data_IF_254272457561
#
_entry.id   IF_254272457561
#
_cell.length_a   1.000
_cell.length_b   1.000
_cell.length_c   1.000
_cell.angle_alpha   90.00
_cell.angle_beta   90.00
_cell.angle_gamma   90.00
#
_symmetry.space_group_name_H-M   'P 1'
#
loop_
_entity.id
_entity.type
_entity.pdbx_description
1 polymer ?
#
# COMPACT_ATOMS: atom_id res chain seq x y z
N UNK A 1 -5.93 -19.97 1.07
CA UNK A 1 -4.91 -20.09 1.65
C UNK A 1 -4.39 -20.77 2.76
N UNK A 2 -3.68 -22.27 2.68
CA UNK A 2 -3.23 -22.62 3.43
C UNK A 2 -1.85 -22.49 4.58
N UNK A 3 -1.57 -21.76 5.21
CA UNK A 3 0.05 -21.83 6.20
C UNK A 3 0.31 -22.80 6.07
N UNK A 4 2.18 -22.22 5.73
CA UNK A 4 3.07 -22.91 6.26
C UNK A 4 3.22 -23.88 7.48
N UNK A 5 3.42 -25.29 7.69
CA UNK A 5 3.85 -25.93 8.69
C UNK A 5 4.86 -24.90 9.79
N UNK A 6 4.45 -24.52 10.39
CA UNK A 6 5.06 -23.72 11.61
C UNK A 6 4.74 -22.55 11.62
N UNK A 7 3.47 -22.10 11.11
CA UNK A 7 2.95 -20.45 11.33
C UNK A 7 1.50 -20.68 12.53
N UNK A 8 0.83 -19.81 12.89
CA UNK A 8 -0.09 -19.60 12.80
C UNK A 8 -1.35 -19.34 11.72
N UNK A 9 -2.68 -20.25 12.77
CA UNK A 9 -3.74 -20.45 11.41
C UNK A 9 -4.23 -18.95 11.02
N UNK A 10 -3.59 -18.18 11.93
CA UNK A 10 -3.89 -16.72 11.94
C UNK A 10 -3.14 -15.71 11.38
N UNK A 11 -1.67 -16.22 11.00
CA UNK A 11 -1.14 -15.53 10.74
C UNK A 11 0.17 -16.38 10.07
N UNK A 12 0.39 -15.72 8.70
CA UNK A 12 1.49 -17.26 8.00
C UNK A 12 1.91 -16.19 6.86
N UNK A 13 3.06 -16.80 5.99
CA UNK A 13 3.57 -16.38 4.57
C UNK A 13 2.63 -17.13 3.81
N UNK A 14 2.40 -16.66 2.53
CA UNK A 14 1.41 -16.59 1.19
C UNK A 14 2.04 -17.42 0.89
N UNK A 15 1.45 -18.98 0.54
CA UNK A 15 1.86 -19.67 -0.25
C UNK A 15 0.98 -19.61 -1.73
N UNK A 16 1.41 -20.00 -3.06
CA UNK A 16 1.20 -20.22 -4.28
C UNK A 16 1.34 -21.30 -5.04
N UNK A 17 0.30 -21.52 -5.13
CA UNK A 17 -0.40 -22.36 -6.70
C UNK A 17 -0.13 -22.10 -7.57
N UNK A 18 0.13 -22.63 -8.67
CA UNK A 18 0.27 -21.86 -10.32
C UNK A 18 -1.31 -21.48 -10.50
N UNK A 19 -1.40 -20.36 -11.14
CA UNK A 19 -2.58 -20.05 -11.42
C UNK A 19 -2.62 -19.21 -12.64
N UNK A 20 -3.80 -19.19 -13.43
CA UNK A 20 -3.69 -18.56 -14.95
C UNK A 20 -4.83 -17.36 -15.01
N UNK A 21 -4.54 -16.26 -14.38
CA UNK A 21 -5.52 -14.96 -14.20
C UNK A 21 -6.64 -14.69 -15.35
N UNK A 22 -6.39 -15.49 -16.65
CA UNK A 22 -7.30 -14.83 -18.18
C UNK A 22 -7.51 -16.27 -18.38
N UNK A 23 -8.94 -15.93 -18.72
CA UNK A 23 -9.38 -17.09 -19.48
C UNK A 23 -9.20 -17.07 -21.69
N UNK A 24 -8.41 -15.93 -21.35
CA UNK A 24 -8.00 -15.16 -23.29
C UNK A 24 -6.86 -14.52 -22.87
N UNK A 25 -5.70 -14.99 -23.65
CA UNK A 25 -4.23 -14.97 -23.47
C UNK A 25 -4.72 -13.45 -24.35
N UNK A 26 -3.86 -12.33 -23.98
CA UNK A 26 -3.44 -11.31 -24.89
C UNK A 26 -2.48 -12.02 -25.91
N UNK A 27 -3.00 -11.24 -27.48
CA UNK A 27 -1.68 -11.50 -28.52
C UNK A 27 -0.70 -10.66 -27.87
N UNK A 28 -0.47 -9.83 -27.10
CA UNK A 28 0.74 -9.19 -26.56
C UNK A 28 1.19 -10.45 -25.65
N UNK A 29 2.58 -10.97 -25.73
CA UNK A 29 3.39 -11.72 -24.90
C UNK A 29 4.15 -11.14 -23.59
N UNK A 30 4.11 -10.13 -23.31
CA UNK A 30 4.18 -9.41 -22.50
C UNK A 30 3.05 -9.34 -20.80
N UNK A 31 1.64 -9.13 -21.68
CA UNK A 31 0.64 -9.01 -20.87
C UNK A 31 0.21 -10.61 -20.66
N UNK A 32 0.57 -11.59 -21.87
CA UNK A 32 0.27 -13.01 -21.21
C UNK A 32 1.30 -13.25 -19.66
N UNK A 33 2.83 -12.84 -20.20
CA UNK A 33 3.71 -13.34 -18.67
C UNK A 33 3.19 -12.74 -17.68
N UNK A 34 2.78 -11.26 -17.60
CA UNK A 34 2.26 -10.99 -16.49
C UNK A 34 1.13 -11.37 -16.06
N UNK A 35 -0.25 -11.97 -16.62
CA UNK A 35 -1.11 -12.56 -16.17
C UNK A 35 -0.79 -13.96 -15.73
N UNK A 36 0.56 -14.51 -15.68
CA UNK A 36 0.45 -16.34 -15.39
C UNK A 36 1.97 -16.33 -14.37
N UNK A 37 1.38 -16.53 -13.44
CA UNK A 37 2.09 -17.16 -11.89
C UNK A 37 1.51 -18.31 -11.33
N UNK A 38 2.68 -17.57 -10.17
CA UNK A 38 1.45 -18.65 -8.99
C UNK A 38 0.92 -17.54 -8.27
N UNK A 39 -0.09 -17.82 -7.22
CA UNK A 39 -0.77 -16.92 -6.58
C UNK A 39 -0.21 -16.04 -5.77
N UNK A 40 0.75 -16.37 -5.16
CA UNK A 40 1.65 -15.37 -4.19
C UNK A 40 2.25 -14.71 -5.12
N UNK A 41 2.89 -14.88 -6.34
CA UNK A 41 4.01 -14.09 -7.14
C UNK A 41 3.24 -12.92 -7.91
N UNK A 42 1.27 -13.20 -8.04
CA UNK A 42 0.73 -12.31 -8.80
C UNK A 42 0.31 -11.89 -7.65
N UNK A 43 0.08 -11.96 -6.16
CA UNK A 43 -0.06 -10.86 -5.01
C UNK A 43 1.03 -10.42 -4.75
N UNK A 44 1.85 -10.63 -5.06
CA UNK A 44 3.51 -9.86 -4.96
C UNK A 44 3.88 -8.59 -5.63
N UNK A 45 3.23 -8.80 -7.03
CA UNK A 45 3.10 -7.79 -7.82
C UNK A 45 1.83 -6.94 -7.96
N UNK A 46 0.99 -6.80 -7.00
CA UNK A 46 -0.26 -6.12 -6.55
C UNK A 46 -0.03 -5.88 -4.81
N UNK A 47 0.74 -6.05 -4.13
CA UNK A 47 1.13 -5.62 -3.00
C UNK A 47 2.61 -5.38 -2.67
N UNK A 48 3.04 -4.46 -2.65
CA UNK A 48 4.35 -3.64 -2.65
C UNK A 48 4.75 -3.33 -1.77
N UNK A 49 6.42 -3.81 -1.64
CA UNK A 49 7.24 -2.77 -0.32
C UNK A 49 7.29 -1.35 -0.50
N UNK A 50 6.79 -0.69 0.19
CA UNK A 50 7.45 1.13 0.30
C UNK A 50 8.66 1.12 0.65
N UNK A 51 9.31 1.61 0.05
CA UNK A 51 11.12 1.64 0.62
C UNK A 51 11.70 3.57 0.07
N UNK A 52 12.94 3.58 0.66
CA UNK A 52 13.09 4.82 0.48
C UNK A 52 14.49 5.06 0.84
N UNK A 53 15.39 5.74 0.38
CA UNK A 53 16.91 5.82 0.44
C UNK A 53 17.44 7.06 -0.76
N UNK A 54 18.67 7.69 0.31
CA UNK A 54 19.18 8.84 -0.28
C UNK A 54 20.58 8.24 -1.35
N UNK A 55 20.94 8.89 -2.23
CA UNK A 55 22.48 8.98 -2.96
C UNK A 55 23.33 8.98 -1.72
N UNK A 56 23.76 7.97 -1.61
CA UNK A 56 25.47 7.81 -0.67
C UNK A 56 24.42 6.77 0.89
N UNK A 57 22.99 6.69 0.85
CA UNK A 57 23.06 5.57 1.58
C UNK A 57 23.59 4.27 1.81
N UNK A 58 23.84 4.00 3.40
CA UNK A 58 24.61 2.36 3.02
C UNK A 58 23.43 1.59 2.88
N UNK A 59 21.97 2.35 2.91
CA UNK A 59 21.25 1.23 2.99
C UNK A 59 19.62 1.30 2.03
N UNK A 60 18.80 0.57 2.14
CA UNK A 60 17.52 1.15 1.41
C UNK A 60 16.15 1.11 2.77
N UNK A 61 16.05 2.02 2.45
CA UNK A 61 14.75 2.00 4.11
C UNK A 61 13.30 1.01 3.67
N UNK A 62 13.30 -0.09 4.59
CA UNK A 62 12.44 -0.74 4.23
C UNK A 62 10.90 0.26 5.04
N UNK A 63 9.33 0.76 4.42
CA UNK A 63 8.99 1.90 4.96
C UNK A 63 7.54 1.13 5.24
N UNK A 64 6.72 0.47 4.40
CA UNK A 64 5.53 -0.36 4.81
C UNK A 64 4.95 -0.57 3.38
N UNK A 65 3.94 -1.23 3.39
CA UNK A 65 3.35 -1.61 2.16
C UNK A 65 2.22 -0.73 1.67
N UNK A 66 2.19 -0.98 0.45
CA UNK A 66 1.29 -0.52 -0.67
C UNK A 66 0.74 -1.80 -1.67
N UNK A 67 -0.37 -0.88 -2.26
CA UNK A 67 -1.43 -2.02 -3.27
C UNK A 67 -1.43 -1.09 -4.29
N UNK A 68 -0.87 -1.71 -5.65
CA UNK A 68 -1.18 -0.96 -6.65
C UNK A 68 -2.80 -1.56 -7.18
N UNK A 69 -3.56 -0.41 -7.22
CA UNK A 69 -4.78 -0.22 -7.73
C UNK A 69 -5.65 0.16 -8.98
N UNK A 70 -4.24 0.46 -9.91
CA UNK A 70 -4.73 0.73 -11.29
C UNK A 70 -3.77 -0.03 -12.29
N UNK A 71 -4.36 -0.75 -13.54
CA UNK A 71 -3.09 -1.19 -14.48
C UNK A 71 -2.05 0.42 -14.73
N UNK A 72 -2.97 1.46 -14.52
CA UNK A 72 -1.40 2.49 -15.16
C UNK A 72 -1.02 3.19 -13.97
N UNK A 73 -0.90 2.58 -12.72
CA UNK A 73 -0.10 2.63 -11.57
C UNK A 73 -0.19 4.00 -10.59
N UNK A 74 -1.77 3.49 -10.09
CA UNK A 74 -2.41 4.20 -9.05
C UNK A 74 -1.91 3.29 -7.72
N UNK A 75 -1.44 3.80 -6.94
CA UNK A 75 -1.21 3.32 -5.52
C UNK A 75 -1.94 3.77 -4.66
N UNK A 76 -1.88 2.57 -3.26
CA UNK A 76 -3.01 2.89 -2.01
C UNK A 76 -1.80 2.60 -0.92
N UNK A 77 -1.79 3.21 0.17
CA UNK A 77 -0.79 3.00 0.97
C UNK A 77 -1.49 3.89 2.37
N UNK A 78 -0.65 3.73 3.36
CA UNK A 78 -0.89 4.48 4.65
C UNK A 78 -0.76 6.07 4.44
N UNK A 79 -1.53 6.94 4.82
CA UNK A 79 -1.08 8.09 4.64
C UNK A 79 0.42 8.50 5.90
N UNK A 80 0.63 8.16 7.04
CA UNK A 80 1.93 8.22 7.89
C UNK A 80 2.91 7.32 7.23
N UNK A 81 3.01 6.49 6.39
CA UNK A 81 3.74 5.82 5.41
C UNK A 81 4.55 6.83 4.39
N UNK A 82 3.94 7.57 3.94
CA UNK A 82 4.53 8.91 3.08
C UNK A 82 4.76 10.23 3.96
N UNK A 83 4.10 9.95 4.99
CA UNK A 83 4.87 11.40 5.61
C UNK A 83 6.25 10.59 6.84
N UNK A 84 6.64 9.44 6.23
CA UNK A 84 7.62 9.05 7.19
C UNK A 84 9.08 9.28 6.81
N UNK A 85 9.61 9.98 5.64
CA UNK A 85 10.96 10.70 5.70
C UNK A 85 10.80 11.85 6.16
N UNK A 86 9.30 12.81 6.51
CA UNK A 86 9.74 13.99 7.17
C UNK A 86 9.62 13.36 8.56
N UNK A 87 8.51 12.55 9.36
CA UNK A 87 8.66 12.30 10.71
C UNK A 87 9.68 11.96 10.94
N UNK A 88 10.72 11.12 10.32
CA UNK A 88 11.49 10.16 11.05
C UNK A 88 13.07 11.39 10.48
N UNK A 89 12.61 12.37 10.14
CA UNK A 89 14.33 13.41 9.73
C UNK A 89 14.81 13.08 9.06
N UNK A 90 14.46 12.12 7.78
CA UNK A 90 15.44 11.80 6.41
C UNK A 90 14.57 11.85 5.45
N UNK A 91 15.38 13.17 4.64
CA UNK A 91 14.74 13.18 3.06
C UNK A 91 13.24 14.25 2.44
N UNK A 92 12.46 14.72 3.70
CA UNK A 92 11.70 15.65 3.24
C UNK A 92 11.74 17.06 4.36
N UNK A 93 11.23 17.67 4.02
CA UNK A 93 10.98 19.38 4.72
C UNK A 93 9.68 19.52 4.58
N UNK A 94 9.35 20.89 5.87
CA UNK A 94 7.81 21.25 5.46
C UNK A 94 8.42 22.74 4.89
N UNK A 95 7.41 23.04 3.71
CA UNK A 95 7.82 24.50 3.00
C UNK A 95 6.14 25.11 2.80
N UNK A 96 6.06 26.02 3.96
CA UNK A 96 4.48 26.22 4.19
C UNK A 96 3.74 25.52 4.50
N UNK A 97 2.79 24.89 3.84
CA UNK A 97 1.86 24.28 3.72
C UNK A 97 1.70 22.62 3.18
N UNK A 98 3.10 22.76 2.70
CA UNK A 98 3.43 21.22 2.13
C UNK A 98 4.47 20.65 2.05
N UNK A 99 4.51 19.27 2.26
CA UNK A 99 6.00 18.46 2.46
C UNK A 99 6.75 18.80 1.01
N UNK A 100 8.30 18.92 1.23
CA UNK A 100 8.75 18.70 0.33
C UNK A 100 9.66 17.66 0.24
N UNK A 101 9.72 16.79 -0.93
CA UNK A 101 10.68 15.44 -0.50
C UNK A 101 12.44 16.45 -1.16
N UNK A 102 13.17 15.79 -0.88
CA UNK A 102 14.50 16.09 -1.22
C UNK A 102 15.08 15.72 -2.32
N UNK A 103 15.47 16.59 -3.55
CA UNK A 103 16.03 16.49 -4.76
C UNK A 103 16.80 14.99 -4.94
N UNK A 104 17.33 14.42 -3.78
CA UNK A 104 18.14 13.35 -3.96
C UNK A 104 17.42 11.57 -3.39
N UNK A 105 16.10 12.20 -2.62
CA UNK A 105 15.22 10.87 -2.18
C UNK A 105 15.04 9.36 -3.17
N UNK A 106 15.27 9.19 -3.25
CA UNK A 106 14.30 7.97 -3.74
C UNK A 106 13.34 7.33 -3.01
N UNK A 107 12.37 7.62 -3.40
CA UNK A 107 10.73 7.28 -2.32
C UNK A 107 9.81 6.45 -3.65
N UNK A 108 9.53 5.29 -3.38
CA UNK A 108 8.76 4.96 -4.12
C UNK A 108 8.55 2.94 -3.50
N UNK A 109 8.53 2.60 -4.62
CA UNK A 109 7.89 0.92 -4.25
C UNK A 109 8.75 -0.15 -4.98
N UNK A 110 8.84 -1.26 -4.55
CA UNK A 110 9.39 -2.23 -5.32
C UNK A 110 8.77 -3.31 -5.75
N UNK A 111 8.91 -3.58 -7.35
CA UNK A 111 7.86 -4.67 -8.04
C UNK A 111 8.82 -5.55 -8.52
N UNK A 112 8.40 -7.03 -7.97
CA UNK A 112 8.91 -8.20 -8.28
C UNK A 112 8.94 -8.53 -10.03
N UNK A 113 9.97 -8.58 -10.95
CA UNK A 113 10.24 -9.42 -12.12
C UNK A 113 9.05 -10.56 -11.84
N UNK A 114 8.26 -10.63 -13.03
CA UNK A 114 7.68 -12.48 -13.83
C UNK A 114 9.06 -13.12 -13.92
N UNK A 115 8.90 -13.85 -12.88
CA UNK A 115 9.91 -15.29 -13.05
C UNK A 115 9.81 -15.98 -14.52
N UNK A 116 8.78 -15.61 -15.35
CA UNK A 116 8.80 -15.72 -16.65
C UNK A 116 9.54 -15.09 -18.00
N UNK A 117 10.00 -14.28 -17.44
CA UNK A 117 11.19 -13.48 -17.85
C UNK A 117 12.42 -13.93 -17.62
N UNK A 118 12.41 -14.92 -16.68
CA UNK A 118 13.91 -15.78 -16.61
C UNK A 118 15.05 -15.24 -15.62
N UNK A 119 14.52 -13.39 -15.02
CA UNK A 119 15.09 -12.94 -14.07
C UNK A 119 14.63 -13.00 -12.81
N UNK A 120 15.57 -12.95 -11.48
CA UNK A 120 15.17 -12.73 -10.39
C UNK A 120 15.16 -11.35 -9.91
N UNK A 121 14.49 -10.60 -9.25
CA UNK A 121 14.72 -9.26 -8.93
C UNK A 121 13.62 -8.67 -9.14
N UNK A 122 13.77 -7.26 -8.40
CA UNK A 122 12.06 -6.29 -8.89
C UNK A 122 13.12 -4.59 -9.33
N UNK A 123 11.94 -4.59 -9.51
CA UNK A 123 12.02 -2.89 -10.11
C UNK A 123 11.55 -1.66 -9.04
N UNK A 124 12.17 -0.48 -9.20
CA UNK A 124 12.18 0.55 -8.67
C UNK A 124 10.99 1.17 -9.12
N UNK A 125 10.12 1.71 -8.91
CA UNK A 125 8.93 2.71 -9.02
C UNK A 125 9.03 3.94 -7.84
N UNK A 126 9.13 4.93 -8.75
CA UNK A 126 9.49 6.31 -7.97
C UNK A 126 7.93 7.05 -7.78
N UNK A 127 7.62 7.83 -6.62
CA UNK A 127 6.25 7.70 -6.56
C UNK A 127 6.67 9.21 -6.98
N UNK A 128 6.05 9.57 -8.06
CA UNK A 128 6.12 10.59 -8.86
C UNK A 128 5.13 11.80 -8.10
N UNK A 129 4.11 11.33 -7.88
CA UNK A 129 3.13 12.28 -7.22
C UNK A 129 2.22 11.16 -6.29
N UNK A 130 1.67 12.16 -5.20
CA UNK A 130 0.94 11.65 -4.02
C UNK A 130 -0.24 12.34 -3.47
N UNK A 131 -1.12 12.08 -2.89
CA UNK A 131 -2.03 13.10 -2.40
C UNK A 131 -2.64 12.37 -0.47
N UNK A 132 -1.80 13.45 0.20
CA UNK A 132 -2.00 13.64 1.58
C UNK A 132 -3.08 14.13 2.03
N UNK A 133 -4.43 13.30 2.64
CA UNK A 133 -5.41 14.70 2.99
C UNK A 133 -5.27 14.89 5.02
N UNK A 134 -5.41 16.47 5.01
CA UNK A 134 -5.25 16.83 6.26
C UNK A 134 -4.65 18.50 5.89
N UNK A 135 -4.29 18.76 7.49
CA UNK A 135 -3.98 19.83 7.26
C UNK A 135 -2.18 19.96 8.82
N UNK A 136 -1.72 21.25 8.09
CA UNK A 136 -0.94 21.20 9.05
C UNK A 136 -0.90 21.96 10.37
N UNK A 137 -0.31 20.78 11.52
CA UNK A 137 -0.75 22.39 12.72
C UNK A 137 0.81 22.84 13.41
N UNK A 138 0.58 24.05 13.43
CA UNK A 138 1.71 24.68 14.20
C UNK A 138 1.41 24.44 15.56
N UNK A 139 2.74 24.09 16.09
CA UNK A 139 2.78 23.26 17.64
C UNK A 139 3.17 24.94 18.55
N UNK A 140 2.14 24.97 19.65
CA UNK A 140 2.14 26.43 20.54
C UNK A 140 3.46 26.20 21.12
N UNK A 141 4.15 24.95 21.35
CA UNK A 141 5.34 25.09 22.25
C UNK A 141 6.67 24.35 21.43
N UNK A 142 7.54 25.82 21.61
CA UNK A 142 9.22 25.98 21.03
C UNK A 142 9.67 25.00 20.46
N UNK A 143 9.52 23.56 21.40
CA UNK A 143 10.62 22.41 21.35
C UNK A 143 10.23 21.31 20.75
N UNK A 144 8.55 21.81 20.54
CA UNK A 144 7.76 20.60 20.31
C UNK A 144 7.70 20.68 18.09
N UNK A 145 7.83 20.36 17.03
CA UNK A 145 7.77 19.94 15.75
C UNK A 145 5.96 20.43 15.55
N UNK A 146 5.95 20.94 14.64
CA UNK A 146 4.82 21.13 14.10
C UNK A 146 4.10 19.70 13.05
N UNK A 147 3.11 19.36 13.99
CA UNK A 147 2.64 17.97 13.01
C UNK A 147 1.57 18.19 11.90
N UNK A 148 1.70 16.88 11.06
CA UNK A 148 0.69 17.08 10.07
C UNK A 148 -0.55 16.37 10.75
N UNK A 149 -1.68 16.82 11.09
CA UNK A 149 -3.01 16.34 11.23
C UNK A 149 -4.25 15.77 10.11
N UNK A 150 -3.67 14.03 9.60
CA UNK A 150 -4.74 13.72 8.71
C UNK A 150 -5.84 13.75 9.23
N UNK A 151 -6.41 13.81 7.98
CA UNK A 151 -8.10 13.75 7.82
C UNK A 151 -8.37 12.19 7.68
N UNK A 152 -7.04 11.24 6.77
CA UNK A 152 -7.74 9.83 6.78
C UNK A 152 -6.35 9.44 6.68
N UNK A 153 -5.84 8.14 7.49
CA UNK A 153 -4.62 7.62 7.23
C UNK A 153 -4.62 6.75 5.72
N UNK A 154 -5.67 7.01 4.89
CA UNK A 154 -5.56 6.61 3.94
C UNK A 154 -4.53 7.60 2.61
N UNK A 155 -4.01 7.41 2.08
CA UNK A 155 -2.98 7.97 0.95
C UNK A 155 -2.85 7.34 -0.71
N UNK A 156 -3.20 8.08 -1.28
CA UNK A 156 -2.71 7.74 -2.68
C UNK A 156 -1.42 8.51 -3.56
N UNK A 157 -1.18 7.59 -4.32
CA UNK A 157 0.32 7.64 -4.87
C UNK A 157 0.27 7.27 -6.65
N UNK A 158 0.78 8.11 -7.01
CA UNK A 158 1.11 7.54 -8.40
C UNK A 158 2.68 6.97 -8.98
N UNK A 159 2.76 5.68 -9.71
CA UNK A 159 4.31 6.00 -10.23
C UNK A 159 4.24 5.28 -11.73
N UNK A 160 5.53 5.44 -12.41
CA UNK A 160 5.39 5.11 -13.40
C UNK A 160 4.87 4.02 -14.16
N UNK A 161 4.31 3.83 -15.73
CA UNK A 161 3.69 2.78 -16.44
C UNK A 161 4.51 1.54 -16.16
N UNK A 162 4.58 0.45 -16.41
CA UNK A 162 5.07 -0.63 -16.74
C UNK A 162 6.12 -0.75 -18.30
N UNK A 163 7.17 -1.28 -18.11
CA UNK A 163 7.60 -0.86 -19.92
C UNK A 163 7.28 -1.29 -20.57
N UNK A 164 7.32 -1.26 -21.88
CA UNK A 164 6.79 -1.67 -23.21
C UNK A 164 5.48 -1.89 -23.15
N UNK A 165 4.50 -1.34 -22.39
CA UNK A 165 2.93 -0.90 -22.64
C UNK A 165 2.55 -1.90 -22.10
N UNK A 166 3.02 -2.77 -21.17
CA UNK A 166 2.19 -4.06 -20.01
C UNK A 166 1.74 -2.68 -19.34
N UNK A 167 0.50 -3.98 -18.37
CA UNK A 167 -0.04 -3.37 -17.69
C UNK A 167 0.25 -3.45 -16.24
N UNK A 168 0.17 -2.57 -14.57
CA UNK A 168 0.37 -3.37 -13.76
C UNK A 168 -0.82 -4.30 -13.26
N UNK A 169 -0.66 -4.98 -12.39
CA UNK A 169 -1.84 -5.70 -11.75
C UNK A 169 -2.70 -5.27 -10.39
N UNK A 170 -3.24 -4.70 -10.75
CA UNK A 170 -4.37 -3.78 -9.59
C UNK A 170 -5.00 -4.66 -9.08
N UNK A 171 -5.47 -4.43 -7.27
CA UNK A 171 -6.14 -4.77 -6.58
C UNK A 171 -7.70 -4.15 -6.90
N UNK A 172 -8.62 -4.71 -6.95
CA UNK A 172 -10.10 -4.26 -6.85
C UNK A 172 -10.18 -3.63 -5.56
N UNK A 173 -11.02 -2.56 -5.82
CA UNK A 173 -11.67 -1.64 -4.51
C UNK A 173 -12.91 -1.59 -3.98
N UNK A 174 -13.69 -1.64 -3.20
CA UNK A 174 -15.10 -2.22 -2.77
C UNK A 174 -15.28 -0.43 -2.07
N UNK A 175 -16.13 -0.30 -1.90
CA UNK A 175 -17.15 1.18 -0.92
C UNK A 175 -18.03 0.84 0.19
N UNK A 176 -18.17 -0.76 0.24
CA UNK A 176 -18.78 -1.20 0.96
C UNK A 176 -17.70 -1.16 2.47
N UNK A 177 -18.58 -0.69 3.53
CA UNK A 177 -17.95 -0.40 4.80
C UNK A 177 -17.75 -2.28 5.45
N UNK A 178 -17.23 -2.72 6.24
CA UNK A 178 -17.14 -3.39 7.10
C UNK A 178 -17.98 -3.35 7.91
N UNK A 179 -17.96 -4.58 8.54
CA UNK A 179 -19.55 -4.71 9.99
C UNK A 179 -18.87 -5.71 10.87
N UNK A 180 -19.03 -4.92 12.05
CA UNK A 180 -18.74 -5.97 13.38
C UNK A 180 -19.43 -7.31 13.16
N UNK A 181 -18.14 -8.01 13.54
CA UNK A 181 -18.26 -9.83 12.98
C UNK A 181 -17.92 -10.59 11.86
N UNK A 182 -17.81 -9.59 10.80
CA UNK A 182 -17.06 -9.90 9.69
C UNK A 182 -16.04 -10.18 9.88
N UNK A 183 -15.11 -11.44 9.34
CA UNK A 183 -13.84 -12.05 8.77
C UNK A 183 -13.43 -10.74 7.67
N UNK A 184 -11.70 -10.11 8.60
CA UNK A 184 -11.35 -9.78 7.39
C UNK A 184 -10.21 -10.42 7.13
N UNK A 185 -9.00 -9.85 6.21
CA UNK A 185 -7.49 -10.58 6.28
C UNK A 185 -6.89 -9.53 5.86
N UNK A 186 -5.53 -8.99 6.31
CA UNK A 186 -4.47 -8.40 5.45
C UNK A 186 -3.58 -9.27 4.99
N UNK A 187 -3.00 -8.25 3.88
CA UNK A 187 -2.07 -8.93 2.91
C UNK A 187 -0.79 -8.35 3.39
N UNK A 188 0.47 -8.26 3.54
CA UNK A 188 1.48 -7.53 3.44
C UNK A 188 2.81 -7.70 4.00
N UNK A 189 4.08 -7.22 3.68
CA UNK A 189 5.76 -7.13 4.29
C UNK A 189 5.40 -6.87 5.77
N UNK A 190 5.85 -8.48 6.38
CA UNK A 190 5.78 -7.79 8.05
C UNK A 190 7.50 -7.92 8.17
N UNK A 191 7.46 -7.42 9.33
CA UNK A 191 9.33 -6.92 9.69
C UNK A 191 10.47 -6.77 8.77
N UNK A 192 10.26 -6.18 7.89
CA UNK A 192 11.00 -5.65 6.81
C UNK A 192 12.02 -5.02 7.45
N UNK A 193 13.48 -5.53 7.14
CA UNK A 193 14.68 -5.01 7.80
C UNK A 193 14.79 -3.85 6.81
N UNK A 194 15.78 -3.12 7.03
CA UNK A 194 16.76 -1.85 6.18
C UNK A 194 17.35 -3.20 5.23
N UNK A 195 17.39 -2.89 3.62
CA UNK A 195 18.19 -3.73 2.60
C UNK A 195 19.62 -3.40 2.81
N UNK A 196 21.05 -3.67 3.02
CA UNK A 196 22.28 -3.05 3.03
C UNK A 196 22.13 -2.60 1.43
N UNK A 197 22.75 -1.49 1.21
CA UNK A 197 23.51 -1.14 -0.31
C UNK A 197 24.85 -1.61 -0.51
N UNK A 198 25.56 -2.10 -1.56
CA UNK A 198 26.94 -1.99 -2.13
C UNK A 198 27.27 -1.23 -3.06
N UNK A 199 28.17 -0.39 -3.19
CA UNK A 199 28.45 0.76 -4.56
C UNK A 199 29.60 -0.28 -4.84
N UNK A 200 29.53 -1.08 -6.08
CA UNK A 200 30.84 -1.40 -6.93
C UNK A 200 30.95 -0.49 -7.94
N UNK A 201 31.79 -0.85 -9.02
CA UNK A 201 32.45 -0.14 -9.91
C UNK A 201 31.66 -0.04 -10.67
N UNK A 202 30.04 -0.83 -11.25
CA UNK A 202 29.31 -1.25 -11.82
C UNK A 202 27.69 -0.66 -11.33
N UNK A 203 27.30 0.00 -10.32
CA UNK A 203 26.51 0.83 -9.65
C UNK A 203 26.35 -0.21 -8.05
N UNK A 204 24.66 0.52 -7.86
CA UNK A 204 24.62 0.21 -7.00
C UNK A 204 23.93 -1.69 -6.59
N UNK A 205 24.60 -2.36 -5.84
CA UNK A 205 24.43 -3.60 -5.76
C UNK A 205 23.22 -3.87 -4.59
N UNK A 206 22.23 -4.94 -4.55
CA UNK A 206 20.96 -4.94 -3.52
C UNK A 206 21.93 -6.54 -3.50
N UNK A 207 22.44 -7.29 -2.94
CA UNK A 207 22.28 -8.42 -2.55
C UNK A 207 21.25 -9.46 -1.95
N UNK A 208 20.65 -9.30 -1.07
CA UNK A 208 19.03 -10.12 -0.49
C UNK A 208 18.58 -9.74 -0.47
N UNK A 209 17.21 -9.32 -1.13
CA UNK A 209 16.17 -9.05 -0.69
C UNK A 209 15.04 -9.83 -0.85
N UNK A 210 14.53 -10.46 0.49
CA UNK A 210 13.23 -11.24 0.60
C UNK A 210 12.02 -10.70 0.67
N UNK A 211 11.17 -10.98 -0.52
CA UNK A 211 9.92 -10.19 -0.66
C UNK A 211 9.02 -11.13 -0.14
N UNK A 212 8.76 -11.73 1.09
CA UNK A 212 8.24 -12.82 1.99
C UNK A 212 6.74 -11.80 1.88
N UNK A 213 5.36 -12.44 1.57
CA UNK A 213 4.18 -11.52 1.68
C UNK A 213 3.15 -12.40 2.87
N UNK A 214 2.70 -11.35 3.87
CA UNK A 214 2.53 -12.35 5.00
C UNK A 214 0.80 -11.85 4.76
N UNK A 215 -0.05 -13.10 5.07
CA UNK A 215 -1.61 -13.28 5.60
C UNK A 215 -1.74 -12.66 6.97
N UNK A 216 -2.55 -11.66 7.50
CA UNK A 216 -2.92 -11.53 8.88
C UNK A 216 -4.46 -11.66 8.65
N UNK A 217 -5.12 -12.55 9.49
CA UNK A 217 -6.53 -13.05 9.41
C UNK A 217 -7.06 -12.76 10.77
N UNK A 218 -8.44 -11.89 10.43
CA UNK A 218 -9.19 -11.62 11.79
C UNK A 218 -10.68 -11.19 11.59
N UNK A 219 -11.04 -11.00 12.93
CA UNK A 219 -12.73 -10.27 12.94
C UNK A 219 -12.58 -8.66 13.23
N UNK A 220 -13.47 -8.18 11.93
CA UNK A 220 -14.22 -6.44 12.67
C UNK A 220 -14.72 -6.74 13.69
N UNK A 221 -14.09 -5.97 14.98
CA UNK A 221 -14.88 -5.87 15.94
C UNK A 221 -16.08 -4.56 15.95
N UNK A 222 -15.32 -3.34 15.54
CA UNK A 222 -16.06 -2.73 15.70
C UNK A 222 -15.39 -1.59 14.52
N UNK A 223 -16.78 -0.61 14.67
CA UNK A 223 -16.49 0.72 13.17
C UNK A 223 -16.62 2.28 14.12
N UNK A 224 -15.74 2.75 13.08
CA UNK A 224 -15.63 4.52 13.83
C UNK A 224 -16.25 5.41 12.31
N UNK A 225 -16.97 4.75 12.35
CA UNK A 225 -16.96 6.49 10.71
C UNK A 225 -17.27 7.52 11.09
N UNK A 226 -16.66 8.19 12.52
CA UNK A 226 -17.37 9.67 12.75
C UNK A 226 -16.22 9.92 13.15
N UNK A 227 -15.01 9.10 13.37
CA UNK A 227 -13.77 9.25 14.14
C UNK A 227 -12.79 10.53 14.14
N UNK A 228 -13.04 11.06 12.31
CA UNK A 228 -12.43 12.00 12.41
C UNK A 228 -13.06 13.48 12.94
N UNK A 229 -14.27 13.37 13.73
CA UNK A 229 -15.02 14.10 14.41
C UNK A 229 -14.98 13.91 15.68
N UNK A 230 -15.50 12.84 16.38
CA UNK A 230 -15.24 12.07 17.70
C UNK A 230 -14.31 12.00 18.51
N UNK A 231 -12.66 11.04 17.52
CA UNK A 231 -11.42 10.65 17.70
C UNK A 231 -11.47 9.98 18.98
N UNK A 232 -12.45 9.24 19.00
CA UNK A 232 -12.48 7.81 19.94
C UNK A 232 -11.75 7.10 19.34
N UNK A 233 -10.31 6.43 18.82
CA UNK A 233 -9.64 5.74 18.39
C UNK A 233 -8.59 6.78 17.86
N UNK A 234 -6.83 6.10 17.76
CA UNK A 234 -6.37 7.07 17.42
C UNK A 234 -5.84 6.91 15.63
N UNK A 235 -6.65 6.05 15.43
CA UNK A 235 -6.04 6.22 13.89
C UNK A 235 -6.84 7.48 13.37
N UNK A 236 -6.28 8.22 12.62
CA UNK A 236 -7.00 8.89 11.64
C UNK A 236 -8.30 9.00 11.05
N UNK A 237 -9.28 9.86 10.72
CA UNK A 237 -10.28 9.13 9.84
C UNK A 237 -11.11 8.20 10.30
N UNK A 238 -11.69 8.15 9.11
CA UNK A 238 -12.88 6.82 9.40
C UNK A 238 -12.62 5.59 9.39
N UNK A 239 -12.34 4.84 10.29
CA UNK A 239 -11.45 3.45 10.42
C UNK A 239 -12.36 2.45 11.45
N UNK A 240 -11.86 0.96 11.68
CA UNK A 240 -12.33 -0.35 12.30
C UNK A 240 -11.29 -0.46 12.88
N UNK A 241 -11.47 -1.21 13.82
CA UNK A 241 -10.48 -2.35 15.18
C UNK A 241 -11.14 -3.83 14.03
N UNK A 242 -10.03 -4.49 14.21
CA UNK A 242 -10.26 -5.45 13.99
C UNK A 242 -9.08 -6.65 14.69
N UNK A 243 -9.23 -7.94 15.46
CA UNK A 243 -8.67 -8.57 16.09
C UNK A 243 -7.95 -9.83 15.25
N UNK A 244 -6.55 -8.83 14.75
CA UNK A 244 -5.92 -9.83 14.23
C UNK A 244 -4.42 -9.37 14.90
N UNK A 245 -3.25 -10.34 14.37
CA UNK A 245 -2.16 -9.88 14.53
C UNK A 245 -1.30 -9.01 13.46
N UNK A 246 -0.99 -7.87 13.47
CA UNK A 246 -0.41 -7.48 12.15
C UNK A 246 1.04 -6.85 13.12
N UNK A 247 2.19 -7.75 12.92
CA UNK A 247 3.53 -6.89 12.75
C UNK A 247 4.14 -5.70 12.43
N UNK A 248 5.11 -5.37 12.52
CA UNK A 248 5.45 -3.80 12.14
C UNK A 248 5.85 -4.22 10.46
N UNK A 249 5.57 -3.04 9.52
CA UNK A 249 5.85 -3.04 8.37
C UNK A 249 4.95 -3.67 7.75
N UNK A 250 3.85 -3.59 8.29
CA UNK A 250 2.27 -4.26 7.79
C UNK A 250 1.12 -2.80 7.53
N UNK A 251 2.10 -1.55 7.88
CA UNK A 251 1.24 -0.76 7.41
C UNK A 251 1.09 0.06 6.29
N UNK A 252 -0.35 0.29 5.74
CA UNK A 252 -0.42 0.16 4.74
C UNK A 252 -0.92 -0.75 3.25
N UNK A 253 -0.78 -1.80 4.05
CA UNK A 253 -1.21 -3.40 3.42
C UNK A 253 -2.56 -3.49 3.35
N UNK A 254 -3.26 -3.27 2.25
CA UNK A 254 -4.66 -3.41 1.40
C UNK A 254 -5.08 -4.67 2.63
N UNK A 255 -6.72 -4.53 3.21
CA UNK A 255 -7.71 -5.51 4.55
C UNK A 255 -8.89 -5.48 3.28
N UNK A 256 -8.69 -6.79 2.94
CA UNK A 256 -10.06 -7.20 2.54
C UNK A 256 -11.33 -7.82 3.24
N UNK A 257 -12.86 -8.32 2.78
CA UNK A 257 -13.35 -8.91 3.65
C UNK A 257 -13.15 -10.16 3.31
N UNK A 258 -13.87 -11.04 4.10
CA UNK A 258 -13.79 -12.39 4.36
C UNK A 258 -14.15 -12.91 3.01
N UNK A 259 -15.54 -12.55 2.38
CA UNK A 259 -16.11 -12.39 1.30
C UNK A 259 -15.54 -11.66 0.09
N UNK A 260 -14.28 -12.33 -1.15
CA UNK A 260 -14.27 -11.57 -1.87
C UNK A 260 -12.41 -10.53 -1.82
N UNK A 261 -12.19 -10.76 -2.89
CA UNK A 261 -10.74 -9.82 -3.05
C UNK A 261 -11.13 -8.33 -3.31
N UNK A 262 -11.80 -7.58 -2.44
CA UNK A 262 -11.68 -6.14 -2.69
C UNK A 262 -11.21 -5.76 -1.51
N UNK A 263 -10.19 -4.53 -2.21
CA UNK A 263 -9.87 -3.93 -1.01
C UNK A 263 -11.31 -3.12 -0.03
N UNK A 264 -11.43 -3.04 1.01
CA UNK A 264 -12.22 -2.08 1.91
C UNK A 264 -11.41 -0.78 2.51
N UNK A 265 -10.33 -1.83 3.01
CA UNK A 265 -9.22 -0.43 3.64
C UNK A 265 -7.36 -0.71 3.87
N UNK A 266 -6.37 0.07 4.87
CA UNK A 266 -5.57 -0.29 4.47
C UNK A 266 -5.19 -0.30 5.78
N UNK A 267 -4.06 -0.76 6.49
CA UNK A 267 -3.62 -1.00 7.52
C UNK A 267 -3.06 -0.21 7.80
N UNK A 268 -3.75 1.14 9.42
CA UNK A 268 -3.14 2.34 10.11
C UNK A 268 -1.84 2.25 11.37
N UNK A 269 -2.53 1.15 12.29
CA UNK A 269 -2.18 1.30 13.20
C UNK A 269 -2.41 -0.43 13.59
N UNK A 270 -0.97 -1.34 14.62
CA UNK A 270 -1.11 -2.36 15.54
C UNK A 270 -0.07 -1.47 16.58
N UNK A 271 -0.54 -2.62 17.54
CA UNK A 271 0.41 -3.02 19.00
C UNK A 271 1.32 -3.95 19.29
N UNK A 272 2.85 -3.47 19.23
CA UNK A 272 3.55 -4.97 19.32
C UNK A 272 2.74 -5.78 20.44
N UNK A 273 2.53 -7.04 19.68
CA UNK A 273 2.44 -8.31 20.85
C UNK A 273 1.29 -8.64 21.33
N UNK A 274 0.32 -7.72 20.46
CA UNK A 274 -0.91 -8.00 20.59
C UNK A 274 -1.99 -8.01 19.22
N UNK A 275 -2.95 -8.70 19.70
CA UNK A 275 -4.01 -9.15 18.39
C UNK A 275 -5.41 -8.34 18.40
N UNK A 276 -4.81 -6.90 18.38
CA UNK A 276 -5.65 -5.70 17.96
C UNK A 276 -4.72 -5.02 16.65
N UNK A 277 -5.49 -4.25 15.88
CA UNK A 277 -5.09 -3.56 15.04
C UNK A 277 -6.20 -3.25 14.72
N UNK A 278 -5.71 -1.55 13.91
CA UNK A 278 -6.75 -0.79 13.24
C UNK A 278 -6.51 -0.52 12.04
N UNK A 279 -7.14 -0.64 11.33
CA UNK A 279 -7.67 -0.16 9.88
C UNK A 279 -8.16 1.20 9.79
N UNK A 280 -7.93 2.14 8.39
CA UNK A 280 -7.99 3.15 7.94
C UNK A 280 -9.38 2.71 6.66
N UNK A 281 -10.47 3.34 6.56
CA UNK A 281 -11.77 3.08 5.64
C UNK A 281 -11.39 4.02 3.98
N UNK A 282 -11.54 3.15 3.45
CA UNK A 282 -11.52 3.44 2.05
C UNK A 282 -12.67 3.93 1.42
N UNK A 283 -13.65 3.42 2.05
CA UNK A 283 -14.64 4.05 1.41
C UNK A 283 -14.70 5.86 1.42
N UNK A 284 -14.95 6.55 2.69
CA UNK A 284 -14.82 8.18 2.77
C UNK A 284 -13.48 8.92 1.94
N UNK A 285 -12.22 7.89 2.00
CA UNK A 285 -11.61 8.32 1.70
C UNK A 285 -11.52 8.32 -0.23
N UNK A 286 -12.55 8.30 -0.77
CA UNK A 286 -12.81 7.65 -2.75
C UNK A 286 -13.27 9.15 -3.29
N UNK A 287 -13.82 9.75 -2.52
CA UNK A 287 -14.33 10.37 -2.69
C UNK A 287 -12.88 12.51 -2.44
N UNK A 288 -12.17 11.57 -1.97
CA UNK A 288 -11.49 13.04 -1.79
C UNK A 288 -10.74 13.18 -2.83
N UNK A 289 -10.14 14.65 -3.00
CA UNK A 289 -10.15 15.57 -4.60
C UNK A 289 -8.34 14.66 -4.69
N UNK A 290 -8.26 14.23 -5.59
CA UNK A 290 -6.75 14.04 -6.29
C UNK A 290 -6.72 15.21 -7.94
N UNK A 291 -6.99 16.69 -6.93
CA UNK A 291 -6.76 17.44 -7.82
C UNK A 291 -4.95 17.88 -8.18
N UNK A 292 -4.71 18.42 -9.32
CA UNK A 292 -4.08 18.69 -10.20
C UNK A 292 -4.17 20.20 -10.75
N UNK A 293 -3.05 20.80 -10.36
CA UNK A 293 -3.06 22.23 -11.09
C UNK A 293 -3.99 22.20 -12.77
N UNK A 294 -4.23 21.60 -13.24
CA UNK A 294 -4.86 20.83 -14.56
C UNK A 294 -5.63 20.76 -14.35
N UNK A 295 -6.28 19.65 -12.94
CA UNK A 295 -7.36 18.78 -13.45
C UNK A 295 -8.09 18.84 -11.99
N UNK A 296 -9.22 19.52 -12.56
CA UNK A 296 -9.84 19.78 -10.57
C UNK A 296 -11.42 18.66 -11.05
N UNK A 297 -11.71 18.07 -9.83
CA UNK A 297 -12.87 17.02 -9.74
C UNK A 297 -12.65 16.05 -9.90
N UNK A 298 -11.29 15.36 -9.78
CA UNK A 298 -11.18 14.26 -9.95
C UNK A 298 -11.01 13.39 -8.09
N UNK A 299 -11.01 11.97 -8.50
CA UNK A 299 -11.20 11.37 -7.04
C UNK A 299 -11.18 9.99 -7.54
N UNK A 300 -11.01 9.39 -6.63
CA UNK A 300 -10.47 7.73 -6.66
C UNK A 300 -11.72 6.90 -7.47
N UNK A 301 -12.98 7.50 -7.05
CA UNK A 301 -14.40 7.11 -7.33
C UNK A 301 -14.52 7.78 -8.55
N UNK A 302 -14.02 8.88 -9.05
CA UNK A 302 -14.08 9.40 -10.66
C UNK A 302 -13.11 8.21 -11.55
N UNK A 303 -12.12 8.19 -11.12
CA UNK A 303 -11.41 7.31 -12.01
C UNK A 303 -11.78 5.78 -12.15
N UNK A 304 -12.80 4.83 -10.96
CA UNK A 304 -13.35 4.01 -11.51
C UNK A 304 -14.37 3.99 -12.29
N UNK A 305 -15.55 5.25 -11.74
CA UNK A 305 -16.35 4.80 -13.23
C UNK A 305 -16.07 5.93 -14.40
N UNK A 306 -15.17 6.62 -14.38
CA UNK A 306 -14.91 6.37 -16.19
C UNK A 306 -14.10 4.89 -16.44
N UNK A 307 -13.15 4.50 -15.78
CA UNK A 307 -12.71 3.05 -16.31
C UNK A 307 -10.83 3.55 -16.92
N UNK A 308 -10.65 4.78 -17.28
CA UNK A 308 -9.80 5.01 -18.42
C UNK A 308 -8.10 4.78 -17.39
N UNK A 309 -8.07 4.79 -16.02
CA UNK A 309 -6.73 4.12 -15.54
C UNK A 309 -7.00 2.66 -15.30
N UNK A 310 -7.90 1.66 -15.91
CA UNK A 310 -7.83 0.29 -15.12
C UNK A 310 -8.24 -0.13 -14.44
N UNK A 311 -8.66 0.71 -13.58
CA UNK A 311 -9.63 0.26 -12.24
C UNK A 311 -10.88 -0.49 -12.60
N UNK A 312 -11.09 -1.62 -12.26
CA UNK A 312 -12.17 -2.37 -12.04
C UNK A 312 -13.28 -1.96 -11.22
N UNK A 313 -14.65 -1.34 -11.91
CA UNK A 313 -15.89 -1.51 -11.03
C UNK A 313 -16.37 -2.76 -10.49
N UNK A 314 -15.90 -3.10 -9.50
CA UNK A 314 -16.33 -4.40 -8.90
C UNK A 314 -18.29 -3.95 -8.55
N UNK A 315 -19.12 -4.89 -8.86
CA UNK A 315 -20.82 -4.77 -8.54
C UNK A 315 -20.70 -6.37 -8.20
N UNK A 316 -21.66 -6.07 -6.94
CA UNK A 316 -22.36 -7.41 -6.48
C UNK A 316 -22.83 -6.87 -5.19
N UNK A 317 -24.16 -7.91 -5.08
CA UNK A 317 -24.23 -7.87 -3.48
C UNK A 317 -23.58 -8.23 -2.48
N UNK A 318 -23.07 -7.41 -1.10
CA UNK A 318 -22.10 -7.32 -0.97
C UNK A 318 -20.58 -7.31 -1.09
N UNK A 319 -20.52 -6.95 -2.37
CA UNK A 319 -19.54 -5.96 -2.56
C UNK A 319 -18.86 -4.84 -2.87
#
# INVERSE_FOLDING_TARGET
MTPKPGFDANYFILEGDIELMTSTPSQNIHEAFASFGRTDFLMKQSVVPVVAWGEGDDFIRCIGTASIISCTGYVMTAAHILMDPFDSGYGATRQGNQMVLADKLNFGVFVPYNPAYGSRGFRYFGFHKFWLWGQWKESPLIYERDRFEYLTDIAICKIGEMPYGAAHQPLNLSLNPFVPGEAAYALGYAEMGDIPLDYGKDGMIIKDFQMDLFVSVGEVMRVFPENHLQKDVPTPGPSFDFNAKIPGKMSGAPIFGGQGAVIRGAVSRSFSGERHAFGAMLGPAMHLPLDEPQITGRTLRTLVETGNEGMARVQGAGL
#
